data_IF_250071844354
#
_entry.id   IF_250071844354
#
_cell.length_a   1.000
_cell.length_b   1.000
_cell.length_c   1.000
_cell.angle_alpha   90.00
_cell.angle_beta   90.00
_cell.angle_gamma   90.00
#
_symmetry.space_group_name_H-M   'P 1'
#
loop_
_entity.id
_entity.type
_entity.pdbx_description
1 polymer ?
#
# COMPACT_ATOMS: atom_id res chain seq x y z
N UNK A 1 18.93 -5.56 -25.16
CA UNK A 1 17.95 -4.71 -25.76
C UNK A 1 18.76 -3.17 -25.47
N UNK A 2 19.05 -2.48 -27.01
CA UNK A 2 19.97 -1.13 -26.65
C UNK A 2 19.13 -0.06 -25.71
N UNK A 3 19.84 0.64 -25.19
CA UNK A 3 18.96 1.66 -24.53
C UNK A 3 17.98 2.52 -25.35
N UNK A 4 18.14 2.91 -26.74
CA UNK A 4 17.15 3.13 -27.33
C UNK A 4 16.11 2.26 -27.72
N UNK A 5 15.87 0.92 -28.58
CA UNK A 5 15.20 -0.20 -27.93
C UNK A 5 13.89 -0.58 -26.84
N UNK A 6 15.00 -0.17 -25.31
CA UNK A 6 14.08 -0.49 -24.26
C UNK A 6 13.40 0.95 -24.41
N UNK A 7 13.82 2.21 -24.64
CA UNK A 7 13.07 3.23 -24.35
C UNK A 7 11.76 3.19 -25.70
N UNK A 8 11.54 2.47 -26.84
CA UNK A 8 10.80 2.56 -27.47
C UNK A 8 9.70 1.50 -26.70
N UNK A 9 10.01 0.14 -26.51
CA UNK A 9 9.55 -0.27 -25.78
C UNK A 9 8.25 0.29 -24.25
N UNK A 10 8.94 0.49 -23.82
CA UNK A 10 8.53 1.89 -22.72
C UNK A 10 7.23 2.61 -22.94
N UNK A 11 7.36 3.26 -24.06
CA UNK A 11 6.73 3.82 -24.75
C UNK A 11 4.78 3.09 -24.92
N UNK A 12 5.31 1.79 -25.59
CA UNK A 12 4.80 1.15 -25.72
C UNK A 12 3.82 0.42 -24.34
N UNK A 13 4.68 0.31 -23.79
CA UNK A 13 4.32 -0.82 -22.61
C UNK A 13 3.76 0.40 -21.99
N UNK A 14 3.71 1.78 -21.60
CA UNK A 14 2.86 2.54 -21.37
C UNK A 14 1.26 2.58 -22.12
N UNK A 15 1.94 2.76 -23.27
CA UNK A 15 0.40 3.07 -23.67
C UNK A 15 -0.77 1.63 -23.49
N UNK A 16 -0.22 0.59 -23.36
CA UNK A 16 -0.81 -0.46 -23.20
C UNK A 16 -0.95 -0.70 -21.79
N UNK A 17 -0.50 -0.71 -20.88
CA UNK A 17 -1.24 -0.66 -18.92
C UNK A 17 -2.08 0.41 -19.23
N UNK A 18 -1.90 1.95 -19.88
CA UNK A 18 -3.17 2.58 -19.95
C UNK A 18 -4.51 2.45 -20.61
N UNK A 19 -4.16 1.52 -21.50
CA UNK A 19 -5.15 0.98 -22.24
C UNK A 19 -6.16 -0.12 -21.05
N UNK A 20 -5.30 -0.95 -20.78
CA UNK A 20 -5.78 -2.38 -20.01
C UNK A 20 -6.31 -1.39 -18.73
N UNK A 21 -5.87 -1.21 -17.83
CA UNK A 21 -6.46 -0.09 -16.81
C UNK A 21 -7.60 0.54 -17.06
N UNK A 22 -7.35 1.43 -18.37
CA UNK A 22 -8.47 1.71 -18.63
C UNK A 22 -9.90 1.13 -18.88
N UNK A 23 -9.72 0.09 -19.71
CA UNK A 23 -10.76 -0.84 -20.20
C UNK A 23 -11.18 -1.85 -18.99
N UNK A 24 -10.63 -2.76 -17.94
CA UNK A 24 -10.44 -2.98 -17.29
C UNK A 24 -11.77 -1.90 -15.88
N UNK A 25 -11.15 -1.18 -15.78
CA UNK A 25 -11.75 0.42 -15.10
C UNK A 25 -13.52 0.13 -15.34
N UNK A 26 -13.44 0.64 -16.80
CA UNK A 26 -15.01 0.19 -17.36
C UNK A 26 -15.62 -0.78 -17.08
N UNK A 27 -14.98 -1.83 -17.15
CA UNK A 27 -16.02 -3.18 -16.60
C UNK A 27 -16.12 -2.93 -15.33
N UNK A 28 -15.14 -2.86 -14.25
CA UNK A 28 -15.28 -3.59 -13.23
C UNK A 28 -16.03 -2.11 -12.32
N UNK A 29 -16.10 -1.26 -12.46
CA UNK A 29 -16.84 -0.20 -11.92
C UNK A 29 -18.08 -0.32 -12.25
N UNK A 30 -18.70 -0.93 -13.36
CA UNK A 30 -19.86 -1.40 -13.60
C UNK A 30 -20.48 -2.24 -12.62
N UNK A 31 -19.98 -3.04 -12.20
CA UNK A 31 -20.01 -3.88 -10.82
C UNK A 31 -19.76 -3.36 -9.41
N UNK A 32 -19.72 -2.08 -8.92
CA UNK A 32 -19.41 -1.70 -8.49
C UNK A 32 -17.96 -1.81 -7.18
N UNK A 33 -16.90 -1.83 -8.02
CA UNK A 33 -15.84 -2.11 -7.90
C UNK A 33 -14.97 -0.18 -7.96
N UNK A 34 -13.80 -0.31 -7.10
CA UNK A 34 -13.48 1.11 -7.43
C UNK A 34 -12.45 1.27 -8.30
N UNK A 35 -11.54 1.96 -8.61
CA UNK A 35 -10.85 2.35 -10.00
C UNK A 35 -9.46 1.58 -9.49
N UNK A 36 -9.45 1.82 -8.56
CA UNK A 36 -7.71 1.45 -7.74
C UNK A 36 -7.57 -0.34 -7.66
N UNK A 37 -8.58 -1.00 -7.35
CA UNK A 37 -9.49 -2.74 -7.48
C UNK A 37 -9.53 -2.60 -8.92
N UNK A 38 -9.83 -2.02 -9.93
CA UNK A 38 -10.09 -2.26 -11.12
C UNK A 38 -8.39 -2.19 -11.87
N UNK A 39 -7.71 -1.35 -11.36
CA UNK A 39 -6.38 -1.46 -11.89
C UNK A 39 -5.23 -2.03 -11.41
N UNK A 40 -5.67 -3.19 -9.68
CA UNK A 40 -4.79 -3.92 -9.86
C UNK A 40 -5.25 -5.22 -10.60
N UNK A 41 -6.51 -5.58 -10.76
CA UNK A 41 -7.12 -6.73 -11.14
C UNK A 41 -6.19 -6.40 -12.90
N UNK A 42 -6.59 -5.31 -13.53
CA UNK A 42 -5.29 -4.99 -14.97
C UNK A 42 -4.37 -5.52 -15.00
N UNK A 43 -3.37 -5.16 -13.97
CA UNK A 43 -2.39 -5.52 -13.55
C UNK A 43 -1.99 -7.16 -13.49
N UNK A 44 -2.74 -8.29 -12.77
CA UNK A 44 -2.91 -9.10 -12.84
C UNK A 44 -3.30 -10.10 -14.10
N UNK A 45 -4.19 -9.45 -15.03
CA UNK A 45 -4.28 -9.73 -16.16
C UNK A 45 -3.49 -10.26 -16.94
N UNK A 46 -2.57 -8.66 -17.34
CA UNK A 46 -1.59 -8.26 -17.94
C UNK A 46 -0.30 -9.48 -17.80
N UNK A 47 -0.32 -9.80 -16.32
CA UNK A 47 0.63 -10.74 -15.62
C UNK A 47 0.83 -12.06 -15.93
N UNK A 48 1.59 -12.52 -16.19
CA UNK A 48 1.88 -14.00 -16.47
C UNK A 48 1.21 -15.41 -15.50
N UNK A 49 0.25 -14.31 -15.07
CA UNK A 49 -1.38 -15.57 -14.02
C UNK A 49 -2.24 -15.41 -15.52
N UNK A 50 -2.63 -14.69 -16.64
CA UNK A 50 -3.55 -14.82 -17.44
C UNK A 50 -3.25 -14.61 -19.32
N UNK A 51 -2.30 -13.36 -18.97
CA UNK A 51 -1.78 -12.69 -20.32
C UNK A 51 -0.52 -13.74 -20.50
N UNK A 52 0.27 -14.18 -19.84
CA UNK A 52 1.57 -14.68 -19.74
C UNK A 52 1.45 -16.21 -19.75
N UNK A 53 -0.08 -17.33 -20.18
CA UNK A 53 -0.62 -17.97 -19.60
C UNK A 53 -1.16 -18.18 -20.87
N UNK A 54 -2.25 -17.13 -21.42
CA UNK A 54 -3.03 -17.33 -22.82
C UNK A 54 -1.94 -17.31 -24.27
N UNK A 55 -1.18 -15.90 -23.85
CA UNK A 55 0.08 -15.38 -24.97
C UNK A 55 1.30 -15.18 -24.71
N UNK A 56 1.71 -16.13 -24.52
CA UNK A 56 3.39 -16.44 -23.60
C UNK A 56 4.40 -15.60 -24.34
N UNK A 57 4.22 -15.99 -25.98
CA UNK A 57 5.05 -15.02 -26.97
C UNK A 57 4.53 -13.03 -26.48
N UNK A 58 3.55 -13.14 -26.85
CA UNK A 58 3.72 -11.55 -27.01
C UNK A 58 3.82 -10.79 -25.38
N UNK A 59 3.38 -11.96 -24.69
CA UNK A 59 4.02 -11.53 -23.09
C UNK A 59 5.34 -11.12 -22.85
N UNK A 60 6.18 -12.28 -23.37
CA UNK A 60 7.26 -11.88 -23.94
C UNK A 60 7.93 -10.78 -23.86
N UNK A 61 7.78 -10.85 -25.47
CA UNK A 61 7.62 -9.32 -26.29
C UNK A 61 7.67 -8.02 -25.47
N UNK A 62 6.42 -8.02 -24.89
CA UNK A 62 5.92 -6.84 -24.34
C UNK A 62 6.49 -6.85 -23.02
N UNK A 63 6.94 -7.54 -22.25
CA UNK A 63 7.38 -7.52 -20.99
C UNK A 63 8.85 -8.07 -21.07
N UNK A 64 9.85 -7.78 -21.76
CA UNK A 64 11.10 -8.53 -21.28
C UNK A 64 11.64 -8.06 -20.18
N UNK A 65 12.90 -8.89 -19.69
CA UNK A 65 13.17 -8.70 -18.42
C UNK A 65 13.84 -7.51 -17.89
N UNK A 66 14.49 -7.21 -18.78
CA UNK A 66 15.52 -5.86 -19.21
C UNK A 66 14.41 -4.83 -19.10
N UNK A 67 13.22 -4.63 -19.44
CA UNK A 67 12.34 -3.19 -19.06
C UNK A 67 11.86 -3.32 -17.35
N UNK A 68 11.91 -4.33 -17.27
CA UNK A 68 11.05 -4.42 -15.79
C UNK A 68 11.76 -3.36 -14.59
N UNK A 69 12.95 -3.07 -15.12
CA UNK A 69 14.06 -2.29 -14.15
C UNK A 69 13.42 -1.08 -13.78
N UNK A 70 12.89 -0.66 -15.36
CA UNK A 70 12.26 1.11 -15.62
C UNK A 70 10.92 0.98 -14.94
N UNK A 71 10.14 0.16 -15.07
CA UNK A 71 8.79 -0.10 -14.59
C UNK A 71 8.71 0.23 -13.58
N UNK A 72 9.70 -0.63 -12.63
CA UNK A 72 9.78 -0.53 -11.50
C UNK A 72 10.44 0.64 -10.66
N UNK A 73 10.76 1.23 -11.90
CA UNK A 73 11.56 2.47 -11.20
C UNK A 73 10.23 3.57 -11.07
N UNK A 74 9.61 3.60 -12.23
CA UNK A 74 8.47 4.68 -12.28
C UNK A 74 7.49 4.22 -11.74
N UNK A 75 7.12 3.26 -11.31
CA UNK A 75 5.91 2.59 -10.31
C UNK A 75 6.62 3.40 -8.71
N UNK A 76 7.85 3.15 -8.61
CA UNK A 76 8.03 3.73 -7.25
C UNK A 76 7.83 5.11 -7.09
N UNK A 77 8.34 5.76 -8.34
CA UNK A 77 8.22 7.48 -8.79
C UNK A 77 6.25 7.58 -8.38
N UNK A 78 5.64 6.89 -9.01
CA UNK A 78 4.43 6.64 -9.26
C UNK A 78 3.72 7.31 -7.40
N UNK A 79 4.11 6.11 -6.99
CA UNK A 79 3.80 5.75 -5.45
C UNK A 79 3.98 6.97 -4.49
N UNK A 80 5.69 7.31 -4.81
CA UNK A 80 6.05 8.45 -3.47
C UNK A 80 5.28 9.46 -3.96
N UNK A 81 5.00 9.90 -5.39
CA UNK A 81 4.11 11.26 -5.39
C UNK A 81 2.75 10.82 -4.72
N UNK A 82 2.24 9.75 -4.96
CA UNK A 82 1.14 9.80 -4.46
C UNK A 82 0.96 9.70 -3.22
N UNK A 83 1.57 9.00 -2.52
CA UNK A 83 1.58 9.06 -1.07
C UNK A 83 1.84 10.79 0.22
N UNK A 84 3.14 11.18 -1.15
CA UNK A 84 3.22 12.91 -0.82
C UNK A 84 1.66 13.74 -0.88
N UNK A 85 0.79 13.22 -1.85
CA UNK A 85 -0.41 13.71 -2.05
C UNK A 85 -1.52 13.25 -0.66
N UNK A 86 -1.25 11.94 -0.58
CA UNK A 86 -1.97 11.51 0.91
C UNK A 86 -1.89 12.47 1.73
N UNK A 87 -0.33 12.53 2.55
CA UNK A 87 0.59 13.14 3.11
C UNK A 87 -0.26 14.59 3.38
N UNK A 88 -0.32 15.47 2.06
CA UNK A 88 -1.01 16.89 2.01
C UNK A 88 -2.07 16.91 2.67
N UNK A 89 -2.74 16.08 1.72
CA UNK A 89 -4.50 16.02 2.23
C UNK A 89 -4.79 15.92 4.13
N UNK A 90 -3.77 14.76 4.76
CA UNK A 90 -3.82 14.77 5.58
C UNK A 90 -4.16 15.55 6.87
N UNK A 91 -5.32 15.23 7.33
CA UNK A 91 -5.37 16.22 8.88
C UNK A 91 -5.27 15.97 10.12
N UNK A 92 -4.38 16.13 10.69
CA UNK A 92 -3.46 16.22 12.10
C UNK A 92 -4.52 16.37 13.07
N UNK A 93 -5.07 17.44 12.85
CA UNK A 93 -6.00 18.02 13.78
C UNK A 93 -7.23 17.36 14.21
N UNK A 94 -7.72 16.82 13.01
CA UNK A 94 -8.46 15.95 13.52
C UNK A 94 -8.70 14.90 13.79
N UNK A 95 -7.56 14.00 13.80
CA UNK A 95 -6.63 13.15 13.74
C UNK A 95 -6.45 12.91 15.59
N UNK A 96 -6.28 13.85 16.58
CA UNK A 96 -5.39 14.33 17.51
C UNK A 96 -6.71 14.08 18.59
N UNK A 97 -8.17 14.73 17.76
CA UNK A 97 -9.57 14.33 18.81
C UNK A 97 -9.95 12.66 19.05
N UNK A 98 -9.28 11.80 18.23
CA UNK A 98 -9.58 10.30 18.03
C UNK A 98 -8.44 9.71 18.49
N UNK A 99 -6.85 9.86 18.81
CA UNK A 99 -5.74 9.36 18.59
C UNK A 99 -6.05 8.26 19.02
N UNK A 100 -6.91 7.99 20.51
CA UNK A 100 -7.30 7.07 21.14
C UNK A 100 -7.38 5.66 20.41
N UNK A 101 -8.27 6.35 19.76
CA UNK A 101 -9.76 5.22 18.90
C UNK A 101 -8.69 4.68 17.78
N UNK A 102 -7.75 5.56 17.42
CA UNK A 102 -6.99 5.33 15.97
C UNK A 102 -5.66 4.39 16.43
N UNK A 103 -5.27 4.77 17.47
CA UNK A 103 -4.25 3.68 17.84
C UNK A 103 -4.65 2.79 18.14
N UNK A 104 -5.99 2.06 19.42
CA UNK A 104 -6.75 0.81 19.26
C UNK A 104 -6.58 -0.06 18.52
N UNK A 105 -7.72 0.95 16.91
CA UNK A 105 -7.40 0.36 15.76
C UNK A 105 -6.26 -0.56 15.28
N UNK A 106 -4.89 0.47 15.10
CA UNK A 106 -4.13 0.06 14.64
C UNK A 106 -3.43 -1.18 15.38
N UNK A 107 -3.14 -1.05 16.70
CA UNK A 107 -2.56 -1.83 17.74
C UNK A 107 -3.49 -3.41 17.38
N UNK A 108 -4.42 -3.09 17.65
CA UNK A 108 -5.68 -4.44 17.29
C UNK A 108 -5.33 -4.94 15.77
N UNK A 109 -4.74 -4.49 14.74
CA UNK A 109 -4.75 -4.51 13.28
C UNK A 109 -3.50 -5.03 13.14
N UNK A 110 -2.86 -4.86 14.02
CA UNK A 110 -1.18 -5.91 13.58
C UNK A 110 -1.05 -6.90 15.09
N UNK A 111 -1.18 -6.31 15.79
CA UNK A 111 -1.22 -7.87 16.78
C UNK A 111 -2.28 -9.35 16.99
N UNK A 112 -3.32 -9.14 16.54
CA UNK A 112 -4.39 -10.14 15.65
C UNK A 112 -3.88 -10.73 14.61
N UNK A 113 -3.85 -10.02 13.55
CA UNK A 113 -3.10 -10.99 12.23
C UNK A 113 -1.88 -11.10 12.30
N UNK A 114 -0.76 -10.56 13.31
CA UNK A 114 0.52 -11.30 13.52
C UNK A 114 0.34 -12.58 14.58
N UNK A 115 -0.57 -12.41 15.26
CA UNK A 115 -0.40 -13.42 16.52
C UNK A 115 -1.02 -14.92 15.51
N UNK A 116 -2.57 -14.46 14.44
CA UNK A 116 -3.08 -15.57 13.81
C UNK A 116 -2.21 -16.37 12.74
N UNK A 117 -1.61 -15.36 12.23
CA UNK A 117 -0.58 -15.17 11.08
C UNK A 117 0.56 -15.89 11.23
N UNK A 118 1.47 -16.21 12.21
CA UNK A 118 2.25 -16.93 13.11
C UNK A 118 2.02 -18.41 13.77
N UNK A 119 0.43 -18.41 14.36
CA UNK A 119 -0.05 -19.09 14.64
C UNK A 119 -0.19 -20.57 13.60
N UNK A 120 -0.68 -19.79 12.47
CA UNK A 120 -0.85 -20.50 11.25
C UNK A 120 0.54 -20.87 10.70
N UNK A 121 1.62 -20.20 10.21
CA UNK A 121 2.64 -20.25 9.91
C UNK A 121 3.96 -21.56 10.87
N UNK A 122 3.51 -21.51 12.00
CA UNK A 122 3.61 -22.31 13.19
C UNK A 122 3.35 -24.11 12.64
N UNK A 123 2.31 -24.38 12.08
CA UNK A 123 1.98 -25.05 11.80
C UNK A 123 2.20 -25.54 10.68
N UNK A 124 2.44 -25.08 9.41
CA UNK A 124 2.94 -24.67 8.16
C UNK A 124 4.35 -24.83 7.85
N UNK A 125 5.04 -24.49 8.93
CA UNK A 125 6.01 -23.83 8.95
C UNK A 125 7.78 -25.28 8.19
N UNK A 126 7.14 -26.28 8.40
CA UNK A 126 7.92 -27.06 7.79
C UNK A 126 7.75 -28.49 6.83
N UNK A 127 6.97 -27.34 5.67
CA UNK A 127 6.53 -27.85 4.64
C UNK A 127 7.65 -26.65 3.54
N UNK A 128 8.39 -28.02 2.66
CA UNK A 128 9.19 -27.62 1.76
C UNK A 128 8.63 -26.90 0.41
N UNK A 129 7.64 -26.99 0.23
CA UNK A 129 6.16 -26.22 -0.84
C UNK A 129 6.25 -25.11 -0.49
N UNK A 130 6.33 -24.87 0.86
CA UNK A 130 5.81 -23.23 1.54
C UNK A 130 7.16 -22.72 1.70
N UNK A 131 8.08 -23.14 2.76
CA UNK A 131 9.02 -22.42 3.03
C UNK A 131 10.08 -23.17 2.60
N UNK A 132 11.52 -22.10 2.46
CA UNK A 132 12.96 -22.61 2.23
C UNK A 132 13.32 -23.54 3.58
N UNK A 133 13.74 -24.57 2.88
CA UNK A 133 14.35 -25.77 4.04
C UNK A 133 15.38 -25.35 5.19
N UNK A 134 15.80 -23.90 4.97
CA UNK A 134 17.37 -23.13 6.06
C UNK A 134 16.00 -22.29 6.59
N UNK A 135 14.73 -21.58 6.84
CA UNK A 135 13.84 -20.82 7.66
C UNK A 135 13.82 -22.04 8.70
N UNK A 136 14.04 -21.39 9.78
CA UNK A 136 13.27 -21.92 11.25
C UNK A 136 12.12 -21.53 11.56
N UNK A 137 11.45 -21.91 12.20
CA UNK A 137 9.90 -22.45 12.61
C UNK A 137 9.40 -21.10 13.28
N UNK A 138 10.62 -20.08 14.15
CA UNK A 138 10.84 -18.42 14.69
C UNK A 138 10.48 -18.24 13.40
N UNK A 139 11.42 -17.83 12.36
CA UNK A 139 11.43 -17.13 11.05
C UNK A 139 10.22 -17.45 10.28
N UNK A 140 9.77 -18.24 10.01
CA UNK A 140 8.27 -18.63 9.50
C UNK A 140 7.51 -18.04 10.38
N UNK A 141 7.13 -17.70 11.55
CA UNK A 141 5.88 -17.32 12.69
C UNK A 141 6.41 -15.36 12.21
N UNK A 142 7.67 -15.13 12.83
CA UNK A 142 7.53 -14.01 12.41
C UNK A 142 7.51 -13.11 11.22
N UNK A 143 8.23 -13.71 10.59
CA UNK A 143 7.81 -13.55 8.67
C UNK A 143 5.95 -13.46 8.52
N UNK A 144 5.40 -14.59 8.19
CA UNK A 144 4.17 -14.77 8.13
C UNK A 144 3.35 -13.71 9.40
N UNK A 145 3.60 -13.62 10.47
CA UNK A 145 3.18 -12.48 11.52
C UNK A 145 3.26 -10.91 10.97
N UNK A 146 4.36 -10.76 10.85
CA UNK A 146 4.53 -9.49 9.99
C UNK A 146 3.66 -9.25 8.57
N UNK A 147 3.68 -10.24 7.51
CA UNK A 147 3.34 -9.92 6.45
C UNK A 147 1.46 -9.74 6.24
N UNK A 148 1.13 -10.68 7.20
CA UNK A 148 0.02 -10.55 7.44
C UNK A 148 -0.74 -9.43 8.10
N UNK A 149 0.19 -8.82 8.96
CA UNK A 149 0.03 -7.55 9.95
C UNK A 149 -0.33 -6.74 8.68
N UNK A 150 0.80 -6.19 8.22
CA UNK A 150 0.70 -4.97 6.74
C UNK A 150 -0.89 -4.86 6.31
N UNK A 151 -1.33 -3.16 6.22
CA UNK A 151 -1.86 -2.58 6.26
C UNK A 151 -1.82 -2.02 4.58
N UNK A 152 -2.16 -2.34 3.54
CA UNK A 152 -2.02 -0.90 2.59
C UNK A 152 -2.52 0.13 2.64
N UNK A 153 -2.23 1.27 3.42
CA UNK A 153 -2.73 2.69 3.81
C UNK A 153 -2.73 3.03 2.29
N UNK A 154 -1.72 2.90 1.24
CA UNK A 154 -2.13 4.12 -0.05
C UNK A 154 -3.55 3.43 -0.38
N UNK A 155 -3.29 2.40 -0.25
CA UNK A 155 -4.82 1.14 -1.13
C UNK A 155 -5.86 1.85 -0.27
N UNK A 156 -6.06 2.13 0.92
CA UNK A 156 -7.48 1.90 1.78
C UNK A 156 -7.73 3.82 1.70
N UNK A 157 -6.19 4.42 1.74
CA UNK A 157 -6.55 6.04 1.54
C UNK A 157 -7.08 6.42 0.38
N UNK A 158 -6.78 5.72 -0.87
CA UNK A 158 -7.56 5.96 -2.08
C UNK A 158 -9.33 5.39 -1.96
N UNK A 159 -9.34 4.30 -1.50
CA UNK A 159 -10.65 3.85 -1.02
C UNK A 159 -11.51 5.04 -1.07
N UNK A 160 -10.95 5.39 0.52
CA UNK A 160 -11.57 6.26 1.72
C UNK A 160 -12.17 7.63 0.58
N UNK A 161 -10.63 8.31 -0.47
CA UNK A 161 -10.96 9.02 -1.78
C UNK A 161 -11.89 9.15 -2.62
N UNK A 162 -12.27 7.93 -3.02
CA UNK A 162 -13.02 7.64 -4.27
C UNK A 162 -13.96 7.38 -3.87
N UNK A 163 -14.58 7.07 -2.44
CA UNK A 163 -15.99 7.28 -2.03
C UNK A 163 -16.06 8.58 -1.31
N UNK A 164 -15.37 9.79 -1.28
CA UNK A 164 -15.61 10.95 -0.88
C UNK A 164 -15.50 10.82 0.61
N UNK A 165 -15.13 10.05 1.44
CA UNK A 165 -15.16 9.70 3.07
C UNK A 165 -14.12 10.50 3.57
N UNK A 166 -12.85 11.32 2.66
CA UNK A 166 -11.86 11.58 3.54
C UNK A 166 -12.57 12.68 4.78
N UNK A 167 -13.52 13.89 4.58
CA UNK A 167 -13.67 14.44 5.36
C UNK A 167 -14.95 13.91 6.72
N UNK A 168 -15.26 12.43 6.23
CA UNK A 168 -15.96 11.99 7.40
C UNK A 168 -15.36 11.49 8.84
N UNK A 169 -15.96 11.18 9.92
CA UNK A 169 -15.54 11.14 10.75
C UNK A 169 -15.11 9.14 10.74
N UNK A 170 -15.81 8.31 9.92
CA UNK A 170 -15.39 7.37 9.60
C UNK A 170 -13.90 7.27 8.74
N UNK A 171 -13.95 8.13 7.61
CA UNK A 171 -12.66 8.00 6.70
C UNK A 171 -11.63 8.85 7.37
N UNK A 172 -11.91 9.64 8.15
CA UNK A 172 -10.57 10.31 9.50
C UNK A 172 -9.94 9.65 10.23
N UNK A 173 -11.04 8.70 10.91
CA UNK A 173 -10.51 8.01 12.16
C UNK A 173 -9.54 6.30 10.93
N UNK A 174 -9.93 5.70 10.09
CA UNK A 174 -9.56 4.95 9.09
C UNK A 174 -8.13 4.94 8.60
N UNK A 175 -8.12 6.54 7.74
CA UNK A 175 -7.06 6.94 7.30
C UNK A 175 -6.02 7.10 8.98
N UNK A 176 -6.19 7.80 10.22
CA UNK A 176 -5.60 7.62 10.88
C UNK A 176 -5.31 6.29 11.49
N UNK A 177 -5.70 5.71 11.79
CA UNK A 177 -5.55 4.17 12.03
C UNK A 177 -4.45 3.25 10.94
N UNK A 178 -5.11 3.77 9.59
CA UNK A 178 -4.43 3.23 8.90
C UNK A 178 -2.77 3.67 8.35
N UNK A 179 -2.42 5.04 8.44
CA UNK A 179 -1.36 5.58 8.63
C UNK A 179 -0.19 4.76 9.93
N UNK A 180 -0.91 4.98 11.08
CA UNK A 180 -0.10 4.59 12.50
C UNK A 180 0.06 2.81 11.67
N UNK A 181 -0.90 2.06 11.47
CA UNK A 181 -0.72 0.61 11.32
C UNK A 181 0.68 0.80 10.29
N UNK A 182 0.36 1.15 9.12
CA UNK A 182 1.38 0.73 7.75
C UNK A 182 3.31 1.88 8.77
N UNK A 183 3.00 2.54 9.12
CA UNK A 183 4.28 2.84 10.00
C UNK A 183 4.84 1.79 10.96
N UNK A 184 3.76 1.38 11.65
CA UNK A 184 4.64 0.17 13.05
C UNK A 184 4.31 -0.84 11.86
N UNK A 185 3.97 -1.31 10.92
CA UNK A 185 4.18 -2.43 10.07
C UNK A 185 5.56 -2.29 9.39
N UNK A 186 5.81 -1.19 8.97
CA UNK A 186 7.58 -0.80 8.74
C UNK A 186 8.69 -1.46 10.09
N UNK A 187 8.44 -0.14 10.98
CA UNK A 187 9.18 -1.02 12.17
C UNK A 187 9.01 -2.03 12.56
N UNK A 188 7.81 -3.26 12.33
CA UNK A 188 7.99 -4.12 12.64
C UNK A 188 8.75 -4.85 11.33
N UNK A 189 8.15 -4.71 10.28
CA UNK A 189 9.51 -5.53 9.21
C UNK A 189 10.74 -4.93 9.57
N UNK A 190 11.71 -4.05 9.72
CA UNK A 190 12.55 -3.66 10.07
C UNK A 190 13.45 -4.60 11.21
N UNK A 191 12.72 -4.56 12.59
CA UNK A 191 13.03 -5.98 13.60
C UNK A 191 13.64 -7.07 12.95
N UNK A 192 11.90 -7.91 11.97
CA UNK A 192 11.86 -9.15 11.73
C UNK A 192 13.08 -9.43 10.59
N UNK A 193 13.71 -8.50 9.88
CA UNK A 193 14.21 -8.47 8.90
C UNK A 193 16.00 -8.32 10.03
N UNK A 194 16.17 -7.81 10.54
CA UNK A 194 17.13 -7.78 12.01
C UNK A 194 17.71 -8.98 12.49
N UNK A 195 16.07 -9.85 12.83
CA UNK A 195 16.53 -11.27 13.51
C UNK A 195 17.11 -11.90 12.58
N UNK A 196 16.59 -12.16 11.11
CA UNK A 196 16.90 -12.57 10.36
C UNK A 196 18.86 -12.77 9.96
N UNK A 197 19.32 -11.20 9.81
CA UNK A 197 20.61 -11.08 9.08
C UNK A 197 21.41 -11.00 10.89
N UNK A 198 20.96 -11.42 12.25
CA UNK A 198 21.61 -11.35 13.18
C UNK A 198 22.04 -9.85 13.68
N UNK A 199 21.36 -8.83 13.20
CA UNK A 199 22.21 -7.43 12.64
C UNK A 199 21.05 -6.29 13.18
N UNK A 200 20.59 -6.16 14.89
CA UNK A 200 20.18 -5.00 14.94
C UNK A 200 20.34 -4.06 15.18
N UNK A 201 21.36 -3.37 14.51
CA UNK A 201 21.69 -2.38 14.14
C UNK A 201 20.59 -1.41 13.16
N UNK A 202 20.14 -2.73 12.07
CA UNK A 202 19.28 -2.08 11.01
C UNK A 202 17.44 -1.36 11.54
N UNK A 203 17.55 -2.46 13.13
CA UNK A 203 16.41 -2.13 13.03
C UNK A 203 16.62 -0.72 13.60
N UNK A 204 17.43 -0.61 14.61
CA UNK A 204 17.91 0.89 15.47
C UNK A 204 17.87 1.87 14.69
N UNK A 205 18.79 1.95 13.33
CA UNK A 205 18.80 2.55 12.41
C UNK A 205 17.57 3.15 11.76
N UNK A 206 16.80 2.15 11.28
CA UNK A 206 15.25 2.55 10.74
C UNK A 206 14.31 3.25 12.00
N UNK A 207 14.18 2.72 12.97
CA UNK A 207 13.33 3.11 13.57
C UNK A 207 13.78 4.14 14.55
N UNK A 208 14.81 4.71 14.94
CA UNK A 208 15.75 6.08 15.38
C UNK A 208 15.63 6.98 14.50
N UNK A 209 16.00 6.66 12.76
CA UNK A 209 15.97 7.22 11.96
C UNK A 209 15.17 7.87 11.38
N UNK A 210 13.95 7.19 11.48
CA UNK A 210 12.47 7.27 11.17
C UNK A 210 11.70 8.30 11.91
N UNK A 211 12.08 8.31 13.13
CA UNK A 211 11.22 9.00 14.07
C UNK A 211 11.70 10.17 13.87
N UNK A 212 13.71 10.34 13.87
CA UNK A 212 14.44 11.80 13.92
C UNK A 212 13.85 12.49 12.25
N UNK A 213 13.67 11.78 11.50
CA UNK A 213 13.24 12.15 10.32
C UNK A 213 11.93 12.95 10.31
N UNK A 214 11.03 12.28 11.20
CA UNK A 214 9.37 12.55 11.36
C UNK A 214 9.35 13.98 12.22
N UNK A 215 10.23 13.97 12.80
CA UNK A 215 10.41 15.24 14.03
C UNK A 215 11.02 16.56 12.96
N UNK A 216 11.78 16.13 12.32
CA UNK A 216 12.76 17.32 11.67
C UNK A 216 11.99 17.45 10.43
N UNK A 217 10.63 16.82 9.81
CA UNK A 217 10.14 17.03 8.96
C UNK A 217 8.47 17.83 9.59
N UNK A 218 8.49 17.53 10.61
CA UNK A 218 7.06 17.85 10.93
C UNK A 218 7.06 19.48 12.22
N UNK A 219 8.87 19.75 12.55
CA UNK A 219 9.21 21.12 12.99
C UNK A 219 9.89 21.82 11.94
N UNK A 220 10.91 21.58 11.99
CA UNK A 220 12.07 22.61 10.94
C UNK A 220 11.40 22.75 9.61
N UNK A 221 11.60 21.46 9.13
CA UNK A 221 11.08 21.53 7.45
C UNK A 221 9.48 22.30 7.49
N UNK A 222 8.43 22.35 8.34
CA UNK A 222 6.90 22.84 8.42
C UNK A 222 7.38 24.31 8.70
N UNK A 223 7.90 24.45 9.65
CA UNK A 223 8.77 26.05 9.91
C UNK A 223 9.49 26.55 8.46
N UNK A 224 10.22 25.95 7.81
CA UNK A 224 10.53 26.92 6.86
C UNK A 224 10.06 27.20 5.51
N UNK A 225 8.92 26.03 5.39
CA UNK A 225 7.56 26.11 4.17
C UNK A 225 6.59 27.40 4.64
N UNK A 226 6.97 27.35 5.69
CA UNK A 226 5.51 28.94 6.39
C UNK A 226 5.35 30.03 5.05
N UNK A 227 6.48 30.20 4.62
CA UNK A 227 6.51 31.91 3.96
C UNK A 227 6.05 31.17 2.28
N UNK A 228 6.61 30.51 2.22
CA UNK A 228 5.67 29.67 0.54
C UNK A 228 4.22 29.40 0.71
N UNK A 229 3.45 28.92 1.84
CA UNK A 229 2.63 29.21 2.00
C UNK A 229 1.58 30.36 1.94
N UNK A 230 2.23 31.30 2.86
CA UNK A 230 1.49 32.40 2.67
C UNK A 230 1.64 33.36 1.47
N UNK A 231 2.83 32.89 0.65
CA UNK A 231 2.64 33.62 -0.77
C UNK A 231 1.74 33.10 -1.33
N UNK A 232 1.59 31.31 -1.77
CA UNK A 232 0.15 30.67 -2.49
C UNK A 232 -0.56 31.29 -1.90
N UNK A 233 -1.14 31.72 -0.53
CA UNK A 233 -1.91 32.02 0.14
C UNK A 233 -2.93 33.57 -0.38
N UNK A 234 -1.69 34.52 -1.15
CA UNK A 234 -1.93 35.42 -1.72
C UNK A 234 -2.32 35.23 -3.01
N UNK A 235 -1.07 34.75 -3.74
CA UNK A 235 -0.88 34.54 -5.40
C UNK A 235 -1.98 33.80 -5.33
N UNK A 236 -2.92 33.04 -5.13
CA UNK A 236 -3.75 31.43 -5.38
C UNK A 236 -2.97 30.57 -6.29
N UNK A 237 -1.83 30.64 -6.62
CA UNK A 237 -1.38 29.94 -7.33
C UNK A 237 0.29 29.44 -7.13
N UNK A 238 0.98 28.24 -7.36
CA UNK A 238 2.29 27.94 -7.29
C UNK A 238 3.17 28.19 -8.02
N UNK A 239 4.14 28.80 -7.99
CA UNK A 239 4.99 29.12 -8.86
C UNK A 239 5.55 27.76 -9.57
N UNK A 240 6.38 27.56 -10.77
CA UNK A 240 6.89 26.75 -11.16
C UNK A 240 8.17 26.25 -10.36
N UNK A 241 8.73 27.40 -9.65
CA UNK A 241 9.67 27.29 -8.93
C UNK A 241 9.49 26.57 -7.42
N UNK A 242 8.39 27.05 -6.95
CA UNK A 242 7.69 26.17 -6.07
C UNK A 242 7.35 24.94 -5.96
N UNK A 243 7.26 24.36 -7.17
CA UNK A 243 6.83 23.12 -7.22
C UNK A 243 7.82 22.36 -7.57
N UNK A 244 9.08 22.90 -8.32
CA UNK A 244 10.25 21.81 -8.51
C UNK A 244 11.20 21.68 -6.94
N UNK A 245 10.87 22.56 -6.21
CA UNK A 245 11.22 22.92 -4.79
C UNK A 245 10.93 21.52 -3.56
N UNK A 246 9.28 22.02 -3.93
CA UNK A 246 8.26 20.76 -3.43
C UNK A 246 9.34 19.25 -4.03
N UNK A 247 8.75 18.74 -4.97
CA UNK A 247 9.02 17.93 -5.82
C UNK A 247 10.92 17.44 -5.52
N UNK A 248 12.01 18.46 -5.33
CA UNK A 248 13.08 18.00 -4.56
C UNK A 248 12.91 17.97 -3.34
N UNK A 249 12.48 18.12 -2.32
CA UNK A 249 12.33 17.68 -1.36
C UNK A 249 11.60 16.69 -0.77
N UNK A 250 10.44 16.29 -1.56
CA UNK A 250 9.91 14.78 -1.52
C UNK A 250 10.92 14.00 -1.93
N UNK A 251 11.85 14.16 -3.28
CA UNK A 251 13.20 12.88 -3.70
C UNK A 251 13.63 12.96 -2.81
N UNK A 252 14.48 14.11 -1.89
CA UNK A 252 15.44 13.98 -0.94
C UNK A 252 14.52 12.81 0.63
N UNK A 253 13.18 13.34 1.07
CA UNK A 253 12.75 12.65 1.86
C UNK A 253 12.46 11.09 1.55
N UNK A 254 12.27 10.99 0.32
CA UNK A 254 12.22 9.13 -0.24
C UNK A 254 13.47 8.72 -0.45
N UNK A 255 14.28 9.10 -0.70
CA UNK A 255 15.63 8.74 -0.76
C UNK A 255 16.34 8.74 1.05
N UNK A 256 15.90 9.55 1.87
CA UNK A 256 16.81 9.22 2.99
C UNK A 256 16.05 8.17 3.72
N UNK A 257 14.54 8.07 3.51
CA UNK A 257 14.04 7.22 4.19
C UNK A 257 14.12 5.67 3.66
N UNK A 258 14.45 5.78 2.12
CA UNK A 258 14.88 4.56 1.82
C UNK A 258 16.17 4.10 2.03
N UNK A 259 17.33 5.00 1.86
CA UNK A 259 18.81 4.52 2.66
C UNK A 259 18.28 4.17 3.87
N UNK A 260 17.89 4.68 4.95
CA UNK A 260 17.90 4.04 6.46
C UNK A 260 16.32 2.73 6.52
N UNK A 261 16.27 2.00 5.27
CA UNK A 261 15.74 0.83 5.08
C UNK A 261 14.01 1.21 5.98
N UNK A 262 13.55 2.55 5.68
CA UNK A 262 12.06 2.09 5.80
C UNK A 262 11.31 2.07 4.79
N UNK A 263 12.09 2.84 3.56
CA UNK A 263 11.09 2.63 2.75
C UNK A 263 10.66 4.15 2.39
N UNK A 264 10.83 4.52 0.92
CA UNK A 264 10.21 5.72 0.36
C UNK A 264 9.20 6.43 0.65
N UNK A 265 8.10 5.73 0.58
CA UNK A 265 6.55 5.55 0.68
C UNK A 265 6.56 6.80 2.24
N UNK A 266 6.82 6.17 3.17
CA UNK A 266 7.65 6.74 4.46
C UNK A 266 7.46 8.06 4.51
N UNK A 267 8.76 8.44 4.05
CA UNK A 267 9.71 9.57 3.13
C UNK A 267 8.48 10.87 3.03
N UNK A 268 7.62 10.03 1.75
CA UNK A 268 7.08 11.17 1.09
C UNK A 268 6.10 11.43 1.52
N UNK A 269 5.23 10.36 2.06
CA UNK A 269 4.07 10.50 3.35
C UNK A 269 4.02 12.05 4.55
N UNK A 270 5.19 11.48 5.35
CA UNK A 270 5.79 12.30 6.48
C UNK A 270 6.49 13.92 5.42
N UNK A 271 7.04 13.93 4.90
CA UNK A 271 6.86 15.27 4.01
C UNK A 271 5.65 16.22 3.41
N UNK A 272 4.66 15.16 2.85
CA UNK A 272 3.24 15.56 2.67
C UNK A 272 2.73 16.53 3.54
N UNK A 273 2.71 15.20 4.96
CA UNK A 273 1.95 16.29 6.13
C UNK A 273 3.04 17.72 6.71
N UNK A 274 3.92 17.55 5.98
CA UNK A 274 4.74 18.69 6.34
C UNK A 274 4.21 20.06 6.09
N UNK A 275 3.83 19.68 4.56
CA UNK A 275 3.46 20.85 3.66
C UNK A 275 2.28 21.87 4.10
N UNK A 276 2.55 23.28 3.86
CA UNK A 276 1.11 24.24 4.09
C UNK A 276 0.24 23.79 3.57
N UNK A 277 -0.68 23.90 4.69
CA UNK A 277 -1.62 23.55 4.12
C UNK A 277 -2.95 25.00 3.65
N UNK A 278 -4.18 24.98 3.16
CA UNK A 278 -5.09 26.00 2.64
C UNK A 278 -4.71 25.94 1.01
N UNK A 279 -4.50 26.72 0.35
CA UNK A 279 -4.52 27.23 -0.82
C UNK A 279 -3.44 26.51 -1.55
N UNK A 280 -1.98 26.08 -0.71
CA UNK A 280 -1.12 25.78 -1.48
C UNK A 280 -0.90 24.19 -1.05
N UNK A 281 -1.90 23.76 -0.42
CA UNK A 281 -2.50 21.86 -0.37
C UNK A 281 -3.02 22.28 -1.50
N UNK A 282 -4.10 22.80 -1.84
CA UNK A 282 -5.08 22.34 -2.88
C UNK A 282 -5.02 22.52 -4.37
N UNK A 283 -3.51 23.73 -4.67
CA UNK A 283 -2.86 23.63 -6.01
C UNK A 283 -1.75 22.64 -5.91
N UNK A 284 -0.97 22.10 -5.21
CA UNK A 284 -0.41 21.00 -5.23
C UNK A 284 -1.03 19.94 -5.84
N UNK A 285 -2.84 19.40 -4.99
CA UNK A 285 -3.38 18.50 -5.35
C UNK A 285 -3.71 18.89 -6.89
N UNK A 286 -4.33 19.61 -7.27
CA UNK A 286 -4.86 19.69 -8.64
C UNK A 286 -3.60 20.12 -9.77
N UNK A 287 -2.87 20.42 -9.27
CA UNK A 287 -1.30 20.11 -10.68
C UNK A 287 -0.50 18.83 -10.68
N UNK A 288 -0.75 18.11 -9.24
CA UNK A 288 -0.02 16.45 -9.50
C UNK A 288 -1.26 15.74 -9.59
N UNK A 289 -2.28 15.63 -9.30
CA UNK A 289 -3.07 14.58 -8.96
C UNK A 289 -3.25 14.03 -10.21
N UNK A 290 -3.88 14.46 -11.57
CA UNK A 290 -3.73 13.99 -12.59
C UNK A 290 -3.00 13.27 -12.90
N UNK A 291 -1.30 13.46 -13.19
CA UNK A 291 -0.28 12.67 -13.53
C UNK A 291 0.28 11.64 -13.05
N UNK A 292 -0.38 12.00 -11.32
CA UNK A 292 0.58 11.10 -10.59
C UNK A 292 -0.96 9.55 -10.57
N UNK A 293 -1.72 10.15 -10.86
CA UNK A 293 -2.98 8.93 -10.95
C UNK A 293 -3.37 8.43 -11.86
N UNK A 294 -3.52 9.41 -12.81
CA UNK A 294 -4.09 8.86 -14.20
C UNK A 294 -2.88 8.44 -15.36
N UNK A 295 -1.56 8.29 -15.11
CA UNK A 295 -0.67 8.11 -15.29
C UNK A 295 0.76 7.27 -14.72
N UNK A 296 1.16 7.44 -13.58
CA UNK A 296 2.39 7.05 -12.76
C UNK A 296 1.54 5.54 -12.08
N UNK A 297 0.50 6.05 -11.21
CA UNK A 297 -0.04 4.98 -10.33
C UNK A 297 -0.65 3.60 -11.20
N UNK A 298 -1.21 3.77 -12.00
CA UNK A 298 -1.36 2.57 -13.19
C UNK A 298 -0.36 1.71 -13.27
N UNK A 299 0.54 2.13 -13.19
CA UNK A 299 2.23 1.43 -13.86
C UNK A 299 2.30 0.51 -12.74
N UNK A 300 2.62 1.31 -11.46
CA UNK A 300 2.74 0.53 -9.86
C UNK A 300 1.87 -0.88 -9.94
N UNK A 301 0.81 -0.65 -9.84
CA UNK A 301 -0.41 -1.68 -9.91
C UNK A 301 -0.07 -2.64 -10.86
N UNK A 302 -0.05 -2.35 -12.36
CA UNK A 302 0.89 -3.43 -13.10
C UNK A 302 1.89 -3.84 -12.97
N UNK A 303 2.97 -3.32 -12.73
CA UNK A 303 4.25 -3.87 -12.13
C UNK A 303 4.06 -4.79 -10.98
N UNK A 304 3.52 -4.69 -9.85
CA UNK A 304 3.30 -5.58 -9.06
C UNK A 304 2.62 -6.99 -9.81
N UNK A 305 1.38 -6.85 -10.38
CA UNK A 305 0.64 -7.91 -11.31
C UNK A 305 1.75 -8.91 -12.30
N UNK A 306 2.70 -7.92 -12.57
CA UNK A 306 3.35 -8.77 -13.64
C UNK A 306 4.48 -9.99 -12.45
N UNK A 307 4.41 -9.52 -11.50
CA UNK A 307 5.30 -10.60 -10.70
C UNK A 307 4.41 -11.84 -10.14
N UNK A 308 3.13 -11.50 -10.39
CA UNK A 308 2.29 -12.60 -9.60
C UNK A 308 1.65 -13.76 -10.58
N UNK A 309 2.15 -14.87 -9.93
CA UNK A 309 2.20 -16.50 -10.79
C UNK A 309 0.68 -17.50 -10.47
N UNK A 310 -0.49 -17.31 -10.40
CA UNK A 310 -1.48 -17.55 -9.67
C UNK A 310 -1.86 -19.50 -9.74
N UNK A 311 -1.15 -19.61 -11.06
CA UNK A 311 -1.24 -20.93 -11.37
C UNK A 311 0.14 -22.39 -10.27
N UNK A 312 0.87 -21.79 -9.12
CA UNK A 312 1.30 -22.58 -8.44
C UNK A 312 0.07 -23.14 -7.50
N UNK A 313 -1.02 -22.28 -7.52
CA UNK A 313 -1.69 -22.97 -6.48
C UNK A 313 -3.11 -24.13 -7.32
N UNK A 314 -2.32 -25.62 -7.43
CA UNK A 314 -2.66 -26.98 -7.96
C UNK A 314 -3.46 -28.08 -7.61
N UNK A 315 -3.27 -27.59 -5.96
CA UNK A 315 -3.86 -29.20 -5.91
C UNK A 315 -5.06 -28.57 -4.61
N UNK A 316 -5.68 -29.58 -4.18
CA UNK A 316 -7.06 -29.44 -2.96
C UNK A 316 -6.60 -29.01 -1.79
N UNK A 317 -5.25 -29.10 -1.13
CA UNK A 317 -4.41 -28.85 -0.03
C UNK A 317 -4.42 -27.65 -0.10
N UNK A 318 -3.64 -26.86 -1.18
CA UNK A 318 -3.11 -25.64 -1.42
C UNK A 318 -4.37 -24.67 -1.39
N UNK A 319 -5.44 -24.98 -2.09
CA UNK A 319 -6.72 -24.33 -2.44
C UNK A 319 -7.28 -24.07 -0.87
N UNK A 320 -7.28 -25.91 0.12
CA UNK A 320 -7.92 -25.43 1.76
C UNK A 320 -6.86 -23.97 2.63
N UNK A 321 -5.43 -24.66 2.33
CA UNK A 321 -4.82 -23.85 2.93
C UNK A 321 -4.95 -22.08 2.64
N UNK A 322 -5.10 -21.69 1.19
CA UNK A 322 -5.18 -20.84 0.58
C UNK A 322 -6.56 -19.84 1.58
N UNK A 323 -7.82 -20.82 1.69
CA UNK A 323 -8.94 -20.43 2.17
C UNK A 323 -8.55 -20.10 3.70
N UNK A 324 -7.75 -21.17 4.07
CA UNK A 324 -7.28 -20.88 5.67
C UNK A 324 -6.50 -19.28 5.94
N UNK A 325 -6.03 -19.09 5.17
CA UNK A 325 -4.76 -17.88 4.79
C UNK A 325 -6.03 -16.78 5.03
N UNK A 326 -6.90 -17.10 4.31
CA UNK A 326 -7.86 -15.47 3.99
C UNK A 326 -8.63 -15.92 4.77
N UNK A 327 -9.13 -16.59 5.73
CA UNK A 327 -10.12 -16.88 6.98
C UNK A 327 -9.59 -15.96 8.21
N UNK A 328 -8.02 -16.56 8.08
CA UNK A 328 -7.29 -16.13 9.23
C UNK A 328 -7.37 -14.64 8.96
N UNK A 329 -6.49 -14.23 7.44
CA UNK A 329 -6.49 -12.82 7.24
C UNK A 329 -7.57 -11.71 7.80
N UNK A 330 -8.92 -11.76 6.82
CA UNK A 330 -10.12 -11.01 7.92
C UNK A 330 -10.50 -11.19 9.13
N UNK A 331 -10.30 -12.76 9.82
CA UNK A 331 -10.62 -12.43 11.26
C UNK A 331 -8.88 -12.01 12.20
N UNK A 332 -8.13 -11.86 11.70
CA UNK A 332 -7.39 -10.74 12.21
C UNK A 332 -7.12 -9.38 12.34
N UNK A 333 -7.33 -9.00 10.98
CA UNK A 333 -7.55 -7.82 10.40
C UNK A 333 -9.38 -7.06 10.40
N UNK A 334 -9.81 -7.94 9.89
CA UNK A 334 -11.42 -7.31 9.84
C UNK A 334 -12.09 -7.41 10.72
N UNK A 335 -12.27 -8.43 12.00
CA UNK A 335 -12.92 -8.38 12.79
C UNK A 335 -12.27 -7.72 14.18
N UNK A 336 -10.82 -7.80 14.26
CA UNK A 336 -9.95 -7.34 15.16
C UNK A 336 -10.33 -5.81 15.38
N UNK A 337 -10.02 -5.36 13.63
CA UNK A 337 -10.31 -4.04 14.14
C UNK A 337 -11.91 -3.33 13.90
N UNK A 338 -12.79 -3.99 13.71
CA UNK A 338 -14.03 -3.89 14.04
C UNK A 338 -14.25 -3.85 15.67
N UNK A 339 -13.82 -4.95 16.71
CA UNK A 339 -14.28 -5.12 17.81
C UNK A 339 -13.38 -3.86 18.91
N UNK A 340 -12.35 -3.43 17.83
CA UNK A 340 -11.41 -2.46 18.77
C UNK A 340 -11.78 -1.28 18.75
N UNK A 341 -12.76 -0.95 17.17
CA UNK A 341 -14.02 0.16 17.20
C UNK A 341 -14.49 0.60 18.02
N UNK A 342 -15.21 -0.79 18.31
CA UNK A 342 -16.51 -0.87 18.60
C UNK A 342 -16.15 -0.72 20.06
N UNK A 343 -15.23 -0.88 20.75
CA UNK A 343 -14.60 -0.78 22.25
C UNK A 343 -13.83 0.23 22.50
N UNK A 344 -13.63 1.03 21.54
CA UNK A 344 -13.35 2.44 21.49
C UNK A 344 -14.63 3.52 21.45
N UNK A 345 -16.08 3.03 21.59
CA UNK A 345 -17.22 3.55 21.22
C UNK A 345 -17.82 4.16 20.06
N UNK A 346 -16.81 3.67 18.80
CA UNK A 346 -17.77 3.42 17.42
C UNK A 346 -18.95 3.41 17.53
N UNK A 347 -20.33 4.04 16.66
CA UNK A 347 -21.28 2.79 16.31
C UNK A 347 -20.88 2.16 15.75
N UNK A 348 -21.76 1.01 15.35
CA UNK A 348 -21.45 -0.06 14.87
C UNK A 348 -21.51 -0.25 12.97
N UNK A 349 -22.37 0.90 13.23
CA UNK A 349 -22.10 1.14 11.29
C UNK A 349 -20.81 1.32 10.90
N UNK A 350 -19.87 2.66 11.63
CA UNK A 350 -19.14 3.11 11.70
C UNK A 350 -17.95 2.47 11.62
N UNK A 351 -18.21 0.72 13.26
CA UNK A 351 -16.86 0.13 13.32
C UNK A 351 -17.00 -0.91 11.94
N UNK A 352 -18.11 -1.13 11.49
CA UNK A 352 -18.40 -2.34 10.49
C UNK A 352 -17.96 -1.55 9.46
N UNK A 353 -18.05 -0.50 8.73
CA UNK A 353 -17.10 0.36 7.72
C UNK A 353 -15.55 0.43 8.38
N UNK A 354 -15.40 0.71 9.65
CA UNK A 354 -13.99 0.87 9.38
C UNK A 354 -13.11 -1.08 9.49
N UNK A 355 -13.49 -1.72 10.19
CA UNK A 355 -13.11 -3.28 10.10
C UNK A 355 -12.93 -3.58 8.61
N UNK A 356 -14.10 -3.37 7.16
CA UNK A 356 -14.26 -3.51 5.95
C UNK A 356 -13.16 -3.54 5.26
N UNK A 357 -12.73 -1.34 6.03
CA UNK A 357 -11.61 -0.65 5.35
C UNK A 357 -10.72 -1.19 5.22
N UNK A 358 -10.12 -1.08 6.89
CA UNK A 358 -8.75 -1.95 7.30
C UNK A 358 -8.29 -2.82 7.02
N UNK A 359 -9.20 -4.29 6.36
CA UNK A 359 -9.29 -5.54 6.00
C UNK A 359 -8.58 -5.20 4.60
N UNK A 360 -8.75 -3.99 3.50
CA UNK A 360 -8.25 -3.93 2.57
C UNK A 360 -6.64 -3.86 2.40
N UNK A 361 -6.08 -4.58 1.43
CA UNK A 361 -4.42 -5.25 1.19
C UNK A 361 -4.40 -4.71 0.18
N UNK A 362 -3.10 -4.73 0.07
CA UNK A 362 -2.47 -4.41 -1.35
C UNK A 362 -0.60 -4.61 -1.68
N UNK A 363 -0.23 -3.84 -2.23
CA UNK A 363 0.88 -4.08 -2.56
C UNK A 363 2.30 -3.95 -1.64
N UNK A 364 2.24 -3.22 -0.80
CA UNK A 364 2.80 -2.78 1.06
C UNK A 364 3.07 -4.23 1.00
N UNK A 365 1.87 -5.24 1.24
CA UNK A 365 2.07 -7.04 1.51
C UNK A 365 2.93 -7.70 0.64
N UNK A 366 3.31 -7.29 -0.82
CA UNK A 366 4.00 -7.79 -2.26
C UNK A 366 5.46 -7.04 -2.03
N UNK A 367 5.46 -5.87 -1.56
CA UNK A 367 7.24 -5.89 -1.20
C UNK A 367 7.80 -7.01 0.20
N UNK A 368 6.98 -7.19 1.05
CA UNK A 368 7.32 -7.93 2.05
C UNK A 368 7.59 -9.35 1.57
N UNK A 369 6.69 -10.06 0.70
CA UNK A 369 6.36 -11.10 -0.15
C UNK A 369 7.68 -11.17 -0.82
N UNK A 370 8.11 -10.13 -1.75
CA UNK A 370 9.43 -10.24 -2.72
C UNK A 370 10.71 -10.37 -1.70
N UNK A 371 10.52 -10.13 -1.01
CA UNK A 371 11.88 -9.47 0.45
C UNK A 371 12.36 -11.17 0.91
N UNK A 372 10.55 -11.57 1.37
CA UNK A 372 11.13 -12.97 1.67
C UNK A 372 11.45 -14.01 0.45
N UNK A 373 10.71 -13.56 -0.90
CA UNK A 373 11.83 -14.95 -2.41
C UNK A 373 13.20 -14.39 -2.20
N UNK A 374 13.04 -13.33 -2.12
CA UNK A 374 14.91 -12.94 -2.87
C UNK A 374 15.99 -13.24 -1.00
N UNK A 375 15.60 -13.28 -0.11
CA UNK A 375 16.02 -13.93 0.70
C UNK A 375 15.77 -15.47 0.97
N UNK A 376 14.91 -16.52 0.29
CA UNK A 376 14.92 -17.62 0.24
C UNK A 376 14.20 -18.11 1.44
N UNK A 377 13.42 -17.12 2.00
CA UNK A 377 12.53 -17.11 3.14
C UNK A 377 11.42 -18.00 3.30
N UNK A 378 10.80 -17.82 1.86
CA UNK A 378 9.54 -18.01 1.56
C UNK A 378 9.49 -18.56 -0.19
N UNK A 379 8.96 -19.72 -0.33
CA UNK A 379 8.27 -20.44 -1.77
C UNK A 379 7.77 -19.63 -2.58
N UNK A 380 7.67 -19.60 -4.00
CA UNK A 380 6.79 -19.08 -4.95
C UNK A 380 5.75 -19.92 -4.64
N UNK A 381 4.72 -20.78 -4.09
CA UNK A 381 3.77 -21.34 -3.78
C UNK A 381 2.90 -20.61 -2.83
N UNK A 382 3.70 -20.11 -1.68
CA UNK A 382 3.29 -19.19 -0.17
C UNK A 382 3.07 -17.91 -0.78
N UNK A 383 4.04 -17.48 -1.76
CA UNK A 383 4.16 -16.08 -2.32
C UNK A 383 2.85 -16.12 -2.78
N UNK A 384 2.38 -17.02 -3.62
CA UNK A 384 1.43 -16.90 -4.35
C UNK A 384 -0.30 -16.71 -3.75
N UNK A 385 -0.04 -17.70 -2.54
CA UNK A 385 -1.14 -17.92 -1.43
C UNK A 385 -1.65 -16.67 -0.89
N UNK A 386 -0.53 -16.13 -0.36
CA UNK A 386 -0.10 -15.06 -0.04
C UNK A 386 -0.71 -13.37 -0.67
N UNK A 387 -0.61 -13.57 -1.97
CA UNK A 387 -0.78 -12.73 -2.92
C UNK A 387 -2.48 -12.67 -3.69
N UNK A 388 -3.31 -14.12 -3.38
CA UNK A 388 -4.50 -14.43 -3.45
C UNK A 388 -5.39 -13.62 -2.73
N UNK A 389 -4.49 -13.95 -0.96
CA UNK A 389 -5.29 -13.76 -0.40
C UNK A 389 -5.60 -12.24 -0.41
N UNK A 390 -4.37 -11.24 -0.60
CA UNK A 390 -4.41 -9.63 -0.93
C UNK A 390 -4.91 -9.39 -1.95
N UNK A 391 -5.09 -10.04 -2.92
CA UNK A 391 -6.48 -9.86 -3.83
C UNK A 391 -7.70 -9.88 -3.59
N UNK A 392 -8.01 -11.01 -2.75
CA UNK A 392 -9.39 -10.99 -2.75
C UNK A 392 -9.91 -10.33 -1.60
N UNK A 393 -9.05 -9.68 -0.55
CA UNK A 393 -9.34 -9.52 0.93
C UNK A 393 -9.76 -7.98 0.35
N UNK A 394 -9.04 -6.66 -0.67
CA UNK A 394 -9.00 -6.13 -1.43
C UNK A 394 -10.30 -5.73 -2.54
N UNK A 395 -10.47 -6.94 -2.96
CA UNK A 395 -11.83 -6.64 -3.85
C UNK A 395 -13.08 -7.08 -3.14
N UNK A 396 -13.16 -7.57 -1.95
CA UNK A 396 -14.32 -7.68 -0.95
C UNK A 396 -14.28 -6.20 -0.68
N UNK A 397 -13.74 -5.49 -0.15
CA UNK A 397 -13.48 -3.94 0.81
C UNK A 397 -14.82 -3.28 0.23
N UNK A 398 -14.55 -2.97 -1.47
CA UNK A 398 -15.62 -1.97 -1.53
C UNK A 398 -17.13 -2.08 -1.67
N UNK A 399 -17.47 -3.55 -1.91
CA UNK A 399 -18.68 -4.12 -2.33
C UNK A 399 -19.43 -4.19 -0.76
N UNK A 400 -18.79 -4.78 0.56
CA UNK A 400 -19.14 -4.80 1.58
C UNK A 400 -19.46 -3.51 2.22
N UNK A 401 -18.12 -2.89 2.19
CA UNK A 401 -18.64 -1.39 2.18
C UNK A 401 -19.69 -0.54 1.72
N UNK A 402 -19.82 -0.65 0.76
CA UNK A 402 -21.25 -0.34 -0.35
C UNK A 402 -22.57 -0.58 0.37
N UNK A 403 -22.34 -1.76 0.73
CA UNK A 403 -23.85 -2.53 1.26
C UNK A 403 -24.00 -2.24 2.49
N UNK A 404 -22.89 -1.80 3.61
CA UNK A 404 -22.85 -1.63 4.93
C UNK A 404 -23.53 0.31 4.86
N UNK A 405 -23.04 1.09 3.83
CA UNK A 405 -23.56 2.41 3.89
C UNK A 405 -24.57 2.44 3.16
N UNK A 406 -24.69 2.06 2.32
CA UNK A 406 -25.69 2.44 1.25
C UNK A 406 -25.13 3.52 0.12
N UNK A 407 -25.69 2.96 -0.97
CA UNK A 407 -25.08 4.05 -2.21
C UNK A 407 -25.76 5.49 -2.10
N UNK A 408 -26.79 5.68 -1.94
CA UNK A 408 -27.09 6.75 -1.43
C UNK A 408 -26.32 7.73 -0.55
N UNK A 409 -26.30 7.20 0.81
CA UNK A 409 -25.75 8.32 2.12
C UNK A 409 -24.07 8.98 1.27
N UNK A 410 -23.49 7.87 0.36
CA UNK A 410 -21.82 8.46 -0.16
C UNK A 410 -22.64 9.26 -1.07
N UNK A 411 -23.14 9.81 -1.68
CA UNK A 411 -23.37 10.77 -2.43
C UNK A 411 -24.10 12.37 -2.35
N UNK A 412 -24.46 12.20 -0.43
CA UNK A 412 -24.90 12.88 -0.21
C UNK A 412 -24.02 13.99 1.19
N UNK A 413 -23.22 13.55 1.44
CA UNK A 413 -22.17 14.32 2.35
C UNK A 413 -20.68 14.87 1.15
#
# INVERSE_FOLDING_TARGET
>A
MTPFELSVMFFLQMAFILAVCRATAWVFMKIGQSRVVSEMIAGVLIGPSLMGWMFPEFSAYLFPTESKAILFSVAQLGLVLYMFLIGVEFNVDLIRKRIRSAAAISIAGIVAPFLLGGSLAYFIAHDPALFAAKTSSLEAVLFMGAAMSITAFPMLARIIFEQGLTKTSLGTLALAAGSMDDMAAWCVLAVVLASFNSDWSIAFIAIGGGIFFAVVCLTLVRWLLQPMGERVEKSGVISPDMLVFTLMLVMLGAWFTDYIQIYAVFGAFIMGVAMPRGKFAAELHRTMYPLTVGLLLPVFFVYSGLNTKIGLVNTPALWALTAAVLLVAIAGKGVACYLAARWSGEPHKEAMGIGTLMNARGLMELIILNIGLERDIIEPTLFTIMVLMAVVTTLMATPIFERIYGKKELRTT
#
